data_IF_078632866286
#
_entry.id   IF_078632866286
#
_cell.length_a   1.000
_cell.length_b   1.000
_cell.length_c   1.000
_cell.angle_alpha   90.00
_cell.angle_beta   90.00
_cell.angle_gamma   90.00
#
_symmetry.space_group_name_H-M   'P 1'
#
loop_
_entity.id
_entity.type
_entity.pdbx_description
1 polymer ?
#
# COMPACT_ATOMS: atom_id res chain seq x y z
N UNK A 1 -29.72 9.89 1.27
CA UNK A 1 -29.87 11.51 0.78
C UNK A 1 -28.66 12.15 0.82
N UNK A 2 -27.70 11.59 1.31
CA UNK A 2 -26.08 11.65 1.04
C UNK A 2 -25.77 11.36 -0.66
N UNK A 3 -26.02 11.13 -1.11
CA UNK A 3 -25.82 9.81 -2.58
C UNK A 3 -26.51 11.22 -3.96
N UNK A 4 -27.28 12.31 -3.33
CA UNK A 4 -27.82 12.91 -4.19
C UNK A 4 -26.75 14.31 -4.16
N UNK A 5 -26.09 14.45 -3.06
CA UNK A 5 -25.09 15.60 -2.88
C UNK A 5 -24.00 15.66 -3.98
N UNK A 6 -23.51 14.54 -4.74
CA UNK A 6 -23.09 14.24 -5.46
C UNK A 6 -21.26 14.71 -5.60
N UNK A 7 -20.58 15.37 -6.44
CA UNK A 7 -19.72 15.97 -6.74
C UNK A 7 -19.35 17.45 -6.16
N UNK A 8 -20.72 17.88 -6.32
CA UNK A 8 -20.58 19.49 -5.78
C UNK A 8 -20.70 19.89 -4.12
N UNK A 9 -21.35 18.25 -3.58
CA UNK A 9 -20.75 18.24 -2.08
C UNK A 9 -20.06 17.91 -1.79
N UNK A 10 -19.39 17.04 -2.40
CA UNK A 10 -17.53 16.95 -2.21
C UNK A 10 -16.92 18.18 -1.73
N UNK A 11 -16.71 18.77 -3.13
CA UNK A 11 -16.10 19.91 -3.00
C UNK A 11 -16.39 21.02 -1.69
N UNK A 12 -17.61 21.41 -1.40
CA UNK A 12 -18.03 22.08 -0.46
C UNK A 12 -17.39 21.76 0.94
N UNK A 13 -17.33 20.12 1.00
CA UNK A 13 -16.58 19.64 2.30
C UNK A 13 -15.16 19.72 2.01
N UNK A 14 -14.62 19.49 0.84
CA UNK A 14 -13.24 20.20 0.79
C UNK A 14 -12.75 21.82 1.42
N UNK A 15 -13.46 22.45 0.55
CA UNK A 15 -13.29 23.67 0.88
C UNK A 15 -13.47 24.49 2.49
N UNK A 16 -14.32 23.99 2.73
CA UNK A 16 -14.40 24.04 4.25
C UNK A 16 -12.87 23.39 5.21
N UNK A 17 -12.34 22.13 5.06
CA UNK A 17 -11.54 21.53 5.33
C UNK A 17 -10.12 21.91 4.90
N UNK A 18 -10.20 22.66 3.70
CA UNK A 18 -9.01 23.65 3.37
C UNK A 18 -8.59 24.94 3.87
N UNK A 19 -10.37 25.48 4.73
CA UNK A 19 -10.54 26.63 5.76
C UNK A 19 -9.41 26.40 6.40
N UNK A 20 -9.87 25.14 7.25
CA UNK A 20 -9.64 24.76 8.43
C UNK A 20 -8.14 23.86 8.37
N UNK A 21 -7.47 23.16 7.56
CA UNK A 21 -6.23 22.87 7.68
C UNK A 21 -5.45 23.54 6.62
N UNK A 22 -6.00 24.15 5.52
CA UNK A 22 -4.95 24.69 4.54
C UNK A 22 -4.97 24.20 3.34
N UNK A 23 -4.58 24.53 2.34
CA UNK A 23 -4.58 23.82 0.85
C UNK A 23 -2.91 23.37 0.72
N UNK A 24 -2.20 23.66 1.34
CA UNK A 24 -0.73 23.37 1.35
C UNK A 24 -0.58 22.11 2.43
N UNK A 25 -1.23 21.79 3.33
CA UNK A 25 -1.42 20.60 3.96
C UNK A 25 -1.88 19.68 3.43
N UNK A 26 -2.83 19.20 2.43
CA UNK A 26 -3.37 17.89 2.01
C UNK A 26 -2.32 17.53 1.23
N UNK A 27 -1.58 18.31 0.47
CA UNK A 27 -0.45 17.62 -0.37
C UNK A 27 0.29 17.44 0.25
N UNK A 28 0.72 18.12 1.38
CA UNK A 28 2.24 17.66 2.08
C UNK A 28 1.82 16.37 2.93
N UNK A 29 0.35 16.00 3.33
CA UNK A 29 0.31 14.80 4.09
C UNK A 29 0.25 13.81 3.27
N UNK A 30 -0.06 14.01 1.89
CA UNK A 30 -0.25 13.15 1.37
C UNK A 30 1.01 12.44 0.39
N UNK A 31 2.44 13.28 0.11
CA UNK A 31 3.45 13.05 0.15
C UNK A 31 4.15 12.64 1.36
N UNK A 32 3.89 12.65 1.85
CA UNK A 32 4.61 12.03 3.49
C UNK A 32 3.62 10.47 3.56
N UNK A 33 2.65 10.46 3.47
CA UNK A 33 2.15 9.16 3.64
C UNK A 33 1.73 8.13 2.44
N UNK A 34 2.09 8.81 1.29
CA UNK A 34 2.57 8.14 -0.33
C UNK A 34 3.84 7.72 -0.06
N UNK A 35 4.77 8.49 0.89
CA UNK A 35 6.20 7.76 1.15
C UNK A 35 6.47 6.32 2.16
N UNK A 36 5.44 6.64 2.83
CA UNK A 36 5.71 5.68 4.01
C UNK A 36 4.95 4.54 3.06
N UNK A 37 3.84 4.55 2.76
CA UNK A 37 3.42 3.24 1.74
C UNK A 37 3.88 3.05 0.78
N UNK A 38 4.94 3.68 0.08
CA UNK A 38 5.49 3.18 -1.25
C UNK A 38 7.05 2.48 -0.39
N UNK A 39 7.35 2.51 0.68
CA UNK A 39 8.33 1.88 1.03
C UNK A 39 8.15 0.77 2.19
N UNK A 40 7.07 1.07 2.69
CA UNK A 40 6.17 -0.42 2.67
C UNK A 40 5.85 -1.53 1.98
N UNK A 41 5.51 -1.01 1.01
CA UNK A 41 5.22 -1.98 -0.34
C UNK A 41 6.48 -2.52 -0.94
N UNK A 42 7.48 -1.91 -0.50
CA UNK A 42 9.06 -2.66 -1.11
C UNK A 42 9.29 -3.46 -0.20
N UNK A 43 9.32 -3.13 1.36
CA UNK A 43 9.86 -3.71 2.53
C UNK A 43 8.44 -5.18 2.14
N UNK A 44 7.46 -5.47 2.31
CA UNK A 44 6.68 -6.08 1.81
C UNK A 44 6.87 -7.26 0.95
N UNK A 45 7.45 -6.39 -0.48
CA UNK A 45 7.19 -7.29 -1.76
C UNK A 45 8.88 -7.91 -1.67
N UNK A 46 10.04 -7.35 -0.99
CA UNK A 46 11.27 -7.88 -0.59
C UNK A 46 11.10 -9.46 0.59
N UNK A 47 10.54 -9.13 1.76
CA UNK A 47 10.03 -10.17 2.67
C UNK A 47 9.09 -11.41 1.33
N UNK A 48 8.05 -10.91 0.58
CA UNK A 48 7.52 -12.18 -0.13
C UNK A 48 8.38 -12.67 -1.02
N UNK A 49 9.49 -12.11 -1.69
CA UNK A 49 10.22 -12.47 -3.06
C UNK A 49 11.52 -13.38 -1.81
N UNK A 50 11.86 -13.16 -0.47
CA UNK A 50 13.24 -14.26 0.34
C UNK A 50 11.87 -15.27 0.78
N UNK A 51 10.84 -15.38 0.89
CA UNK A 51 9.99 -16.17 1.43
C UNK A 51 9.62 -17.40 0.06
N UNK A 52 9.41 -17.13 -0.50
CA UNK A 52 9.00 -17.62 -1.90
C UNK A 52 10.69 -18.35 -2.57
N UNK A 53 11.68 -17.46 -2.17
CA UNK A 53 12.64 -17.95 -2.49
C UNK A 53 13.66 -19.38 -1.59
N UNK A 54 13.24 -19.31 -0.21
CA UNK A 54 13.12 -20.20 0.66
C UNK A 54 12.02 -21.74 0.45
N UNK A 55 10.57 -21.47 0.20
CA UNK A 55 10.16 -22.29 0.30
C UNK A 55 10.40 -23.33 -1.24
N UNK A 56 11.09 -22.21 -2.37
CA UNK A 56 11.04 -22.82 -3.60
C UNK A 56 13.02 -23.89 -3.26
N UNK A 57 13.41 -23.57 -2.50
CA UNK A 57 14.75 -24.28 -2.30
C UNK A 57 14.24 -25.46 -1.09
N UNK A 58 13.47 -25.30 -0.40
CA UNK A 58 12.90 -26.60 0.54
C UNK A 58 11.98 -27.41 -0.44
N UNK A 59 11.37 -27.10 -1.19
CA UNK A 59 10.82 -27.82 -2.35
C UNK A 59 11.82 -28.75 -3.31
N UNK A 60 12.63 -27.87 -3.38
CA UNK A 60 13.83 -28.90 -4.44
C UNK A 60 14.36 -29.85 -3.52
N UNK A 61 14.54 -29.54 -2.16
CA UNK A 61 15.31 -30.55 -1.33
C UNK A 61 14.55 -31.45 -0.98
N UNK A 62 13.49 -31.52 -0.92
CA UNK A 62 11.93 -32.44 -0.78
C UNK A 62 12.34 -33.44 -2.29
N UNK A 63 11.77 -32.78 -3.36
CA UNK A 63 12.29 -33.62 -4.08
C UNK A 63 13.46 -34.33 -4.74
N UNK A 64 14.37 -33.82 -4.39
CA UNK A 64 15.52 -34.92 -4.33
C UNK A 64 15.71 -35.63 -3.73
N UNK A 65 15.58 -36.21 -2.18
CA UNK A 65 15.66 -37.11 -1.48
C UNK A 65 14.45 -37.73 -1.60
N UNK A 66 13.00 -38.00 -2.04
CA UNK A 66 12.49 -38.82 -3.07
C UNK A 66 13.20 -39.93 -4.51
N UNK A 67 13.99 -38.93 -5.07
CA UNK A 67 14.08 -38.90 -6.14
C UNK A 67 15.36 -40.28 -5.95
N UNK A 68 15.98 -40.53 -4.60
CA UNK A 68 17.58 -40.89 -4.47
C UNK A 68 17.46 -42.26 -3.96
N UNK A 69 15.58 -42.21 -3.29
CA UNK A 69 15.29 -43.57 -2.14
C UNK A 69 15.15 -44.06 -3.31
#
# INVERSE_FOLDING_TARGET
>A
MLSNIGVPGLILILVVALVIFGPNKLPEIGRAFGKSIREFKKATEGIADDIKEEIKEDIKEAKQIDLKK
#
